data_IF_954159412838
#
_entry.id   IF_954159412838
#
_cell.length_a   1.000
_cell.length_b   1.000
_cell.length_c   1.000
_cell.angle_alpha   90.00
_cell.angle_beta   90.00
_cell.angle_gamma   90.00
#
_symmetry.space_group_name_H-M   'P 1'
#
loop_
_entity.id
_entity.type
_entity.pdbx_description
1 polymer ?
#
# COMPACT_ATOMS: atom_id res chain seq x y z
N UNK A 1 1.79 -24.51 -19.49
CA UNK A 1 2.24 -23.04 -19.12
C UNK A 1 1.80 -22.88 -17.77
N UNK A 2 2.52 -21.95 -16.76
CA UNK A 2 2.00 -21.71 -15.60
C UNK A 2 1.39 -20.43 -15.30
N UNK A 3 0.41 -19.54 -15.19
CA UNK A 3 0.01 -18.59 -15.27
C UNK A 3 -0.77 -18.04 -14.60
N UNK A 4 -0.46 -18.87 -12.67
CA UNK A 4 -1.53 -18.59 -11.63
C UNK A 4 -1.64 -16.65 -10.84
N UNK A 5 -0.96 -16.34 -11.11
CA UNK A 5 -0.66 -14.92 -11.09
C UNK A 5 0.33 -14.72 -9.71
N UNK A 6 0.21 -13.71 -9.16
CA UNK A 6 0.86 -13.04 -7.60
C UNK A 6 0.53 -14.25 -6.57
N UNK A 7 -0.81 -14.53 -6.34
CA UNK A 7 -1.27 -15.17 -5.34
C UNK A 7 -1.21 -16.97 -5.32
N UNK A 8 -0.14 -17.34 -6.21
CA UNK A 8 -0.03 -18.98 -6.23
C UNK A 8 0.33 -19.24 -4.75
N UNK A 9 -0.11 -20.49 -5.15
CA UNK A 9 -0.33 -21.27 -3.73
C UNK A 9 1.14 -21.67 -3.16
N UNK A 10 1.51 -22.02 -1.92
CA UNK A 10 2.85 -22.11 -1.32
C UNK A 10 3.36 -23.37 -1.63
N UNK A 11 2.98 -23.94 -1.79
CA UNK A 11 3.23 -25.54 -2.30
C UNK A 11 3.61 -25.48 -3.84
N UNK A 12 3.41 -24.76 -4.84
CA UNK A 12 3.34 -24.59 -6.24
C UNK A 12 4.34 -23.32 -6.64
N UNK A 13 4.32 -22.66 -5.49
CA UNK A 13 5.76 -21.36 -5.45
C UNK A 13 6.91 -21.88 -4.83
N UNK A 14 6.94 -23.22 -4.38
CA UNK A 14 8.40 -23.92 -3.56
C UNK A 14 8.91 -24.67 -4.33
N UNK A 15 7.95 -25.40 -5.29
CA UNK A 15 8.13 -26.42 -6.72
C UNK A 15 8.69 -25.41 -7.77
N UNK A 16 7.90 -24.26 -8.10
CA UNK A 16 8.23 -23.13 -9.39
C UNK A 16 10.28 -22.58 -8.91
N UNK A 17 10.53 -22.30 -7.07
CA UNK A 17 11.46 -21.69 -6.73
C UNK A 17 12.82 -23.00 -6.89
N UNK A 18 12.07 -24.20 -6.77
CA UNK A 18 12.95 -25.24 -6.63
C UNK A 18 13.78 -25.39 -8.16
N UNK A 19 12.36 -25.42 -8.68
CA UNK A 19 13.11 -25.23 -10.48
C UNK A 19 13.94 -24.66 -11.26
N UNK A 20 13.79 -23.24 -10.23
CA UNK A 20 14.37 -22.46 -10.98
C UNK A 20 15.67 -21.74 -10.21
N UNK A 21 16.24 -22.78 -9.10
CA UNK A 21 17.19 -22.63 -8.42
C UNK A 21 17.32 -21.94 -7.39
N UNK A 22 16.52 -21.33 -6.16
CA UNK A 22 16.24 -20.96 -5.32
C UNK A 22 16.49 -19.49 -5.15
N UNK A 23 16.15 -18.90 -6.23
CA UNK A 23 16.45 -17.21 -6.35
C UNK A 23 15.51 -16.63 -6.44
N UNK A 24 15.59 -15.64 -6.11
CA UNK A 24 14.29 -14.16 -6.93
C UNK A 24 12.94 -14.41 -6.76
N UNK A 25 12.38 -14.88 -5.87
CA UNK A 25 11.06 -15.62 -6.57
C UNK A 25 9.59 -14.86 -5.44
N UNK A 26 10.11 -13.98 -4.37
CA UNK A 26 9.16 -13.45 -3.89
C UNK A 26 9.24 -11.54 -3.53
N UNK A 27 8.28 -11.37 -3.17
CA UNK A 27 8.23 -9.45 -2.91
C UNK A 27 7.03 -9.79 -2.11
N UNK A 28 7.00 -8.51 -1.08
CA UNK A 28 5.14 -8.34 -0.34
C UNK A 28 4.47 -7.00 -1.18
N UNK A 29 3.22 -7.52 -0.93
CA UNK A 29 2.16 -6.02 -1.62
C UNK A 29 1.08 -6.14 -0.22
N UNK A 30 1.04 -4.59 0.32
CA UNK A 30 0.38 -4.83 1.61
C UNK A 30 -1.13 -4.03 0.80
N UNK A 31 -1.84 -4.27 1.53
CA UNK A 31 -3.03 -3.21 1.31
C UNK A 31 -3.59 -2.49 2.01
N UNK A 32 -3.89 -1.14 2.14
CA UNK A 32 -4.45 -0.06 2.70
C UNK A 32 -5.75 -0.90 3.60
N UNK A 33 -6.24 0.01 4.44
CA UNK A 33 -7.25 -0.05 5.38
C UNK A 33 -8.21 0.95 4.66
N UNK A 34 -9.44 0.13 4.52
CA UNK A 34 -10.84 0.80 4.14
C UNK A 34 -11.79 0.72 5.28
N UNK A 35 -12.39 2.25 5.37
CA UNK A 35 -13.28 2.77 6.32
C UNK A 35 -14.18 3.07 6.40
N UNK A 36 -15.58 3.17 6.87
CA UNK A 36 -16.96 3.68 6.83
C UNK A 36 -16.32 5.19 7.31
N UNK A 37 -17.08 5.63 5.86
CA UNK A 37 -16.95 7.48 6.09
C UNK A 37 -18.08 8.01 7.13
N UNK A 38 -18.94 7.28 7.43
CA UNK A 38 -20.16 7.33 7.89
C UNK A 38 -19.55 7.48 9.71
N UNK A 39 -18.45 7.13 10.10
CA UNK A 39 -17.56 7.21 11.39
C UNK A 39 -17.10 8.36 11.52
N UNK A 40 -16.22 9.13 10.20
CA UNK A 40 -15.45 9.84 10.12
C UNK A 40 -16.08 11.19 10.56
N UNK A 41 -15.41 11.59 11.40
CA UNK A 41 -15.59 13.23 12.07
C UNK A 41 -15.39 14.19 10.87
N UNK A 42 -16.67 14.50 10.38
CA UNK A 42 -16.25 15.58 8.89
C UNK A 42 -16.37 17.18 9.78
N UNK A 43 -15.73 17.42 10.90
CA UNK A 43 -15.25 18.70 11.32
C UNK A 43 -13.61 18.72 11.52
N UNK A 44 -13.14 17.84 11.65
CA UNK A 44 -11.94 17.77 11.56
C UNK A 44 -11.01 17.63 10.20
N UNK A 45 -11.98 17.27 9.27
CA UNK A 45 -11.57 16.55 7.85
C UNK A 45 -11.80 17.99 6.38
N UNK A 46 -11.62 17.79 5.44
CA UNK A 46 -11.96 18.25 4.54
C UNK A 46 -11.56 17.92 2.99
N UNK A 47 -12.31 18.50 1.89
CA UNK A 47 -12.55 18.11 0.78
C UNK A 47 -11.55 18.73 0.19
N UNK A 48 -10.25 18.56 -0.48
CA UNK A 48 -9.61 18.87 -0.90
C UNK A 48 -8.65 18.52 -2.45
N UNK A 49 -8.33 18.55 -3.89
CA UNK A 49 -7.82 18.19 -4.23
C UNK A 49 -5.69 19.12 -4.35
N UNK A 50 -4.76 18.02 -4.67
CA UNK A 50 -3.61 19.03 -4.02
C UNK A 50 -3.33 20.05 -5.61
N UNK A 51 -2.85 20.97 -4.74
CA UNK A 51 -3.16 22.38 -5.69
C UNK A 51 -4.42 22.83 -6.31
N UNK A 52 -5.16 22.26 -5.91
CA UNK A 52 -6.66 22.79 -6.24
C UNK A 52 -6.67 22.18 -7.97
N UNK A 53 -6.31 21.31 -8.12
CA UNK A 53 -5.96 20.60 -9.63
C UNK A 53 -7.28 19.48 -9.59
N UNK A 54 -8.45 19.84 -10.85
CA UNK A 54 -9.32 19.33 -10.77
C UNK A 54 -10.24 18.87 -9.56
N UNK A 55 -11.61 18.12 -9.39
CA UNK A 55 -12.06 17.85 -8.95
C UNK A 55 -11.64 17.21 -7.43
N UNK A 56 -12.30 17.84 -6.38
CA UNK A 56 -12.00 17.85 -4.71
C UNK A 56 -12.06 16.39 -4.62
N UNK A 57 -11.14 15.25 -4.96
CA UNK A 57 -11.84 13.76 -4.69
C UNK A 57 -11.14 13.36 -3.47
N UNK A 58 -10.26 14.15 -2.22
CA UNK A 58 -10.01 13.50 -1.53
C UNK A 58 -10.70 14.23 -0.14
N UNK A 59 -10.53 13.22 1.04
CA UNK A 59 -11.18 13.60 1.88
C UNK A 59 -9.22 13.74 3.01
N UNK A 60 -9.01 14.99 3.60
CA UNK A 60 -7.73 15.10 4.09
C UNK A 60 -7.98 15.46 5.52
N UNK A 61 -7.13 14.61 6.11
CA UNK A 61 -7.25 14.61 7.79
C UNK A 61 -5.79 15.19 8.31
N UNK A 62 -6.18 16.50 8.46
CA UNK A 62 -4.90 17.29 8.60
C UNK A 62 -4.38 17.07 10.12
N UNK A 63 -3.18 17.41 10.44
CA UNK A 63 -2.42 17.05 11.54
C UNK A 63 -1.36 18.20 12.23
N UNK A 64 -1.92 18.00 13.46
CA UNK A 64 -0.49 19.09 13.77
C UNK A 64 0.67 18.81 14.01
N UNK A 65 1.95 19.52 14.34
CA UNK A 65 2.95 18.80 14.81
C UNK A 65 3.09 17.34 15.83
N UNK A 66 2.41 18.07 17.01
CA UNK A 66 2.12 17.42 18.18
C UNK A 66 1.67 16.04 17.53
N UNK A 67 0.40 16.05 17.17
CA UNK A 67 -0.46 14.67 16.81
C UNK A 67 0.20 14.45 15.80
N UNK A 68 1.32 14.86 14.93
CA UNK A 68 2.51 14.06 13.71
C UNK A 68 3.33 13.19 14.58
N UNK A 69 4.03 13.71 15.73
CA UNK A 69 5.08 13.24 16.27
C UNK A 69 4.64 12.14 17.54
N UNK A 70 3.17 12.31 18.00
CA UNK A 70 2.47 11.01 18.92
C UNK A 70 2.08 9.82 17.99
N UNK A 71 1.49 10.08 16.62
CA UNK A 71 1.52 9.44 15.48
C UNK A 71 2.27 8.77 15.46
N UNK A 72 3.67 9.23 14.92
CA UNK A 72 4.92 8.58 14.16
C UNK A 72 5.26 7.49 15.06
N UNK A 73 5.60 8.59 16.84
CA UNK A 73 6.09 7.28 18.13
C UNK A 73 5.07 5.96 17.89
N UNK A 74 3.88 6.27 17.88
CA UNK A 74 2.86 5.39 18.11
C UNK A 74 3.19 4.10 17.07
N UNK A 75 3.33 4.83 15.84
CA UNK A 75 3.36 3.84 14.58
C UNK A 75 5.45 2.69 14.50
N UNK A 76 5.77 3.33 14.92
CA UNK A 76 7.32 2.58 15.01
C UNK A 76 7.40 1.80 15.86
N UNK A 77 6.60 2.27 17.11
CA UNK A 77 6.57 1.32 18.79
C UNK A 77 5.21 0.39 18.35
N UNK A 78 4.36 0.45 17.10
CA UNK A 78 3.41 -0.81 16.99
C UNK A 78 3.99 -2.35 16.23
N UNK A 79 3.23 -3.29 17.54
CA UNK A 79 3.64 -4.55 16.96
C UNK A 79 3.07 -5.26 15.68
N UNK A 80 3.87 -5.88 14.55
CA UNK A 80 3.78 -6.15 13.86
C UNK A 80 3.13 -7.90 13.69
N UNK A 81 2.40 -8.05 12.94
CA UNK A 81 1.88 -9.34 12.37
C UNK A 81 3.36 -10.23 12.25
N UNK A 82 3.02 -11.69 12.57
CA UNK A 82 4.75 -12.40 12.56
C UNK A 82 4.96 -12.89 10.81
N UNK A 83 6.23 -12.55 10.12
CA UNK A 83 6.76 -13.06 9.14
C UNK A 83 7.11 -14.74 9.10
N UNK A 84 6.76 -15.53 8.58
CA UNK A 84 7.28 -16.21 8.18
C UNK A 84 9.10 -16.57 8.21
N UNK A 85 9.36 -17.39 9.00
CA UNK A 85 10.75 -17.69 9.12
C UNK A 85 11.86 -17.13 8.03
N UNK A 86 11.12 -18.35 6.87
CA UNK A 86 12.15 -17.64 5.83
C UNK A 86 11.71 -16.14 4.90
N UNK A 87 11.09 -15.31 5.13
CA UNK A 87 10.81 -14.48 4.26
C UNK A 87 12.10 -12.92 4.57
N UNK A 88 12.69 -12.54 3.99
CA UNK A 88 13.76 -11.15 3.68
C UNK A 88 12.50 -10.76 3.37
N UNK A 89 12.37 -9.66 4.21
CA UNK A 89 11.32 -8.39 4.29
C UNK A 89 12.05 -7.82 2.69
N UNK A 90 11.42 -7.65 1.70
CA UNK A 90 11.89 -6.95 0.23
C UNK A 90 10.21 -6.42 -0.03
N UNK A 91 10.49 -5.20 -0.45
CA UNK A 91 9.03 -4.38 -0.19
C UNK A 91 9.95 -3.64 -1.72
N UNK A 92 8.82 -3.54 -2.45
CA UNK A 92 8.87 -2.46 -3.53
C UNK A 92 8.36 -0.99 -2.94
N UNK A 93 9.30 -0.06 -3.25
CA UNK A 93 9.03 1.36 -2.96
C UNK A 93 8.00 1.74 -2.97
N UNK A 94 7.38 1.66 -3.81
CA UNK A 94 5.91 2.12 -3.84
C UNK A 94 4.58 1.19 -2.86
N UNK A 95 4.62 0.58 -2.96
CA UNK A 95 4.03 -0.56 -1.67
C UNK A 95 4.36 -0.94 -0.25
N UNK A 96 5.58 -0.05 -0.28
CA UNK A 96 6.35 -0.29 1.11
C UNK A 96 5.25 0.06 2.75
N UNK A 97 5.07 -0.86 3.50
CA UNK A 97 4.13 -0.46 4.83
C UNK A 97 4.42 1.00 5.07
N UNK A 98 3.48 1.37 5.92
CA UNK A 98 4.01 2.64 6.28
C UNK A 98 4.19 3.06 7.89
N UNK A 99 4.93 1.60 8.66
CA UNK A 99 5.32 1.29 9.91
C UNK A 99 6.77 1.50 9.46
N UNK A 100 7.35 0.32 8.33
CA UNK A 100 8.88 0.39 7.51
C UNK A 100 9.23 2.06 7.24
N UNK A 101 7.96 2.71 6.65
CA UNK A 101 8.61 4.54 6.43
C UNK A 101 8.90 4.90 7.43
N UNK A 102 7.55 4.67 8.68
CA UNK A 102 8.14 5.34 9.93
C UNK A 102 9.86 4.79 10.62
N UNK A 103 9.63 3.97 10.44
CA UNK A 103 11.09 3.64 10.98
C UNK A 103 12.27 3.94 10.19
N UNK A 104 12.21 4.54 8.92
CA UNK A 104 12.82 5.41 8.31
C UNK A 104 13.16 6.88 8.26
N UNK A 105 12.22 7.21 9.29
CA UNK A 105 12.26 8.52 9.83
C UNK A 105 10.87 9.37 9.49
N UNK A 106 10.78 10.39 10.41
CA UNK A 106 9.96 11.20 10.17
C UNK A 106 9.78 12.02 8.45
N UNK A 107 10.87 12.58 8.05
CA UNK A 107 10.59 12.89 6.70
C UNK A 107 10.53 11.85 5.77
N UNK A 108 10.78 10.66 5.82
CA UNK A 108 10.20 9.72 4.85
C UNK A 108 8.85 10.02 5.24
N UNK A 109 7.76 9.76 5.50
CA UNK A 109 6.54 9.98 5.57
C UNK A 109 5.93 11.53 5.08
N UNK A 110 6.72 12.53 5.73
CA UNK A 110 6.19 14.04 5.37
C UNK A 110 6.72 14.10 3.83
N UNK A 111 7.83 13.59 3.32
CA UNK A 111 7.57 13.57 1.92
C UNK A 111 7.12 12.66 1.18
N UNK A 112 6.56 11.73 1.29
CA UNK A 112 5.72 10.55 0.94
C UNK A 112 4.35 10.63 1.29
N UNK A 113 3.67 9.27 2.04
CA UNK A 113 1.97 9.80 2.18
C UNK A 113 1.73 10.53 3.05
N UNK A 114 1.89 11.10 3.56
CA UNK A 114 1.03 11.78 4.77
C UNK A 114 2.44 13.84 3.94
N UNK A 115 2.49 13.63 3.14
CA UNK A 115 3.26 15.39 2.40
C UNK A 115 2.10 16.25 2.71
N UNK A 116 2.24 17.42 3.13
CA UNK A 116 1.42 18.42 3.24
C UNK A 116 0.86 19.32 2.19
N UNK A 117 1.80 19.51 1.40
CA UNK A 117 2.51 20.47 0.19
C UNK A 117 1.10 20.62 -0.84
N UNK A 118 0.52 21.85 -1.18
CA UNK A 118 -0.53 22.00 -1.77
C UNK A 118 -1.85 21.51 -1.52
N UNK A 119 -1.61 21.24 0.17
CA UNK A 119 -3.13 20.67 0.88
C UNK A 119 -3.26 21.77 1.55
N UNK A 120 -2.86 23.14 1.99
CA UNK A 120 -3.61 24.28 2.78
C UNK A 120 -5.04 23.79 3.19
N UNK A 121 -5.15 24.32 4.50
CA UNK A 121 -6.14 24.97 4.88
C UNK A 121 -7.04 25.36 4.24
N UNK A 122 -9.11 25.00 3.79
CA UNK A 122 -9.56 25.67 3.42
C UNK A 122 -9.93 26.67 4.47
N UNK A 123 -9.98 28.40 3.82
CA UNK A 123 -10.32 29.33 5.08
C UNK A 123 -11.87 28.98 5.49
N UNK A 124 -12.95 28.36 5.63
CA UNK A 124 -14.22 27.85 6.32
C UNK A 124 -13.48 26.61 6.99
N UNK A 125 -12.16 26.27 7.33
CA UNK A 125 -11.88 25.21 8.43
C UNK A 125 -11.68 25.32 9.46
N UNK A 126 -12.19 24.74 10.03
CA UNK A 126 -12.78 24.99 12.07
C UNK A 126 -12.26 24.10 12.86
N UNK A 127 -11.08 22.73 12.30
CA UNK A 127 -10.55 21.90 12.98
C UNK A 127 -9.12 22.30 13.70
N UNK A 128 -8.47 21.53 14.50
CA UNK A 128 -7.61 21.85 14.98
C UNK A 128 -6.24 22.48 14.27
N UNK A 129 -5.49 23.79 14.55
CA UNK A 129 -4.33 23.91 13.67
C UNK A 129 -3.02 24.21 14.50
N UNK A 130 -2.22 24.02 13.57
CA UNK A 130 -0.66 24.88 14.61
C UNK A 130 -0.55 26.10 14.42
N UNK A 131 -1.26 26.81 15.27
CA UNK A 131 -1.21 28.31 15.63
C UNK A 131 -1.79 29.33 13.90
N UNK A 132 -0.70 29.76 13.13
CA UNK A 132 -1.63 30.60 12.09
C UNK A 132 -1.00 30.21 11.02
N UNK A 133 -0.47 28.89 11.09
CA UNK A 133 0.38 28.33 9.68
C UNK A 133 -1.38 28.08 8.67
N UNK A 134 -0.97 27.96 7.67
CA UNK A 134 -1.68 27.72 6.77
C UNK A 134 -1.94 26.55 6.00
N UNK A 135 -0.41 25.88 6.10
CA UNK A 135 -0.54 24.56 5.76
C UNK A 135 0.11 23.22 7.00
N UNK A 136 -1.15 22.22 7.02
CA UNK A 136 -1.10 21.19 8.35
C UNK A 136 0.27 21.07 8.19
N UNK A 137 1.24 20.34 9.64
CA UNK A 137 2.10 20.11 9.48
C UNK A 137 2.49 18.46 8.91
N UNK A 138 1.13 17.61 8.58
CA UNK A 138 1.09 16.57 8.10
C UNK A 138 -0.73 16.51 7.40
N UNK A 139 -0.08 15.40 6.46
CA UNK A 139 -2.24 15.14 5.76
C UNK A 139 -1.89 13.49 5.48
N UNK A 140 -3.71 13.10 6.30
CA UNK A 140 -3.56 11.78 5.70
C UNK A 140 -4.39 12.10 4.54
N UNK A 141 -4.51 11.53 3.46
CA UNK A 141 -5.97 11.52 2.86
C UNK A 141 -6.20 9.64 2.28
N UNK A 142 -7.61 10.34 2.43
CA UNK A 142 -8.98 9.49 2.37
C UNK A 142 -9.46 9.63 1.23
N UNK A 143 -9.16 8.41 0.13
CA UNK A 143 -9.44 8.05 -1.19
C UNK A 143 -11.13 7.19 -1.51
N UNK A 144 -12.02 8.30 -1.77
CA UNK A 144 -13.49 7.33 -1.82
C UNK A 144 -12.98 5.40 -2.87
N UNK A 145 -13.80 4.63 -1.97
CA UNK A 145 -13.05 3.33 -2.44
C UNK A 145 -14.60 2.27 -3.30
N UNK A 146 -15.29 2.72 -3.09
CA UNK A 146 -16.87 3.08 -4.06
C UNK A 146 -18.03 3.47 -4.36
N UNK A 147 -18.53 3.09 -5.65
CA UNK A 147 -19.41 4.20 -6.54
C UNK A 147 -20.53 5.10 -5.31
N UNK A 148 -20.90 4.14 -4.03
CA UNK A 148 -21.63 5.32 -3.29
C UNK A 148 -20.64 6.06 -2.38
N UNK A 149 -19.82 5.99 -2.71
CA UNK A 149 -18.78 7.01 -1.49
C UNK A 149 -19.25 6.68 0.21
N UNK A 150 -19.53 5.45 0.26
CA UNK A 150 -19.60 4.86 1.64
C UNK A 150 -18.49 4.79 2.11
N UNK A 151 -17.22 4.26 1.58
CA UNK A 151 -16.07 3.49 1.38
C UNK A 151 -14.75 4.28 1.36
N UNK A 152 -13.62 4.55 2.24
CA UNK A 152 -12.84 5.15 1.93
C UNK A 152 -12.04 4.33 1.98
N UNK A 153 -10.39 4.56 1.11
CA UNK A 153 -9.18 3.93 1.18
C UNK A 153 -8.28 4.77 2.24
N UNK A 154 -7.24 4.78 2.83
CA UNK A 154 -6.81 5.44 3.28
C UNK A 154 -5.13 5.38 2.73
N UNK A 155 -4.94 6.19 1.86
CA UNK A 155 -4.08 6.47 0.73
C UNK A 155 -2.39 6.28 1.48
N UNK A 156 -1.69 5.45 0.84
CA UNK A 156 -0.56 5.41 1.64
C UNK A 156 -0.61 4.42 2.51
N UNK A 157 -1.19 3.84 3.16
CA UNK A 157 -1.33 3.31 4.55
C UNK A 157 -1.50 1.43 4.55
N UNK A 158 -0.54 1.39 3.35
CA UNK A 158 -0.14 -0.32 3.66
C UNK A 158 0.93 -0.39 4.63
N UNK A 159 0.00 -1.77 5.08
CA UNK A 159 0.58 -1.95 6.83
C UNK A 159 0.51 -4.11 6.65
N UNK A 160 1.41 -3.91 7.65
CA UNK A 160 1.85 -4.91 8.30
C UNK A 160 1.70 -5.28 9.63
N UNK A 161 0.87 -4.23 10.22
CA UNK A 161 0.51 -3.88 11.94
C UNK A 161 -0.58 -5.16 12.12
N UNK A 162 -0.33 -5.67 13.25
CA UNK A 162 -1.94 -6.60 13.81
C UNK A 162 -2.68 -5.49 13.98
N UNK A 163 -4.21 -5.98 13.55
CA UNK A 163 -5.59 -5.44 13.33
C UNK A 163 -5.54 -4.89 14.63
N UNK A 164 -5.63 -4.79 15.72
CA UNK A 164 -5.70 -4.00 17.26
C UNK A 164 -4.88 -3.36 17.28
N UNK A 165 -3.20 -3.10 16.56
CA UNK A 165 -2.77 -2.14 15.97
C UNK A 165 -2.76 -1.15 15.64
N UNK A 166 -3.45 -1.58 14.04
CA UNK A 166 -4.25 -0.67 13.21
C UNK A 166 -5.45 0.28 13.71
N UNK A 167 -6.10 -0.48 14.38
CA UNK A 167 -6.88 0.45 14.62
C UNK A 167 -6.51 1.41 16.12
N UNK A 168 -5.93 0.85 16.67
CA UNK A 168 -5.33 2.30 17.92
C UNK A 168 -4.62 3.08 17.33
N UNK A 169 -3.25 2.60 16.60
CA UNK A 169 -2.70 3.66 15.75
C UNK A 169 -3.74 4.85 14.89
N UNK A 170 -4.11 4.16 13.89
CA UNK A 170 -5.26 4.74 12.85
C UNK A 170 -6.06 5.81 12.66
N UNK A 171 -6.69 5.07 14.75
CA UNK A 171 -7.19 6.05 15.32
C UNK A 171 -6.94 6.90 16.02
N UNK A 172 -5.56 7.54 15.73
CA UNK A 172 -5.16 8.54 16.05
C UNK A 172 -4.80 9.87 15.40
N UNK A 173 -5.04 9.30 13.94
CA UNK A 173 -5.48 10.65 12.67
C UNK A 173 -6.73 11.03 13.16
N UNK A 174 -6.52 12.16 13.26
CA UNK A 174 -7.41 13.57 13.38
C UNK A 174 -8.86 13.24 12.39
N UNK A 175 -10.17 13.36 12.72
CA UNK A 175 -11.13 12.86 12.09
C UNK A 175 -11.51 11.17 11.84
N UNK A 176 -10.77 10.27 12.52
CA UNK A 176 -10.81 8.99 12.22
C UNK A 176 -10.39 8.16 13.92
N UNK A 177 -11.13 8.83 14.82
CA UNK A 177 -10.91 8.60 16.35
C UNK A 177 -11.73 7.68 16.51
N UNK A 178 -12.82 7.62 16.00
CA UNK A 178 -14.15 6.69 15.88
C UNK A 178 -14.23 5.79 14.85
N UNK A 179 -13.03 5.55 13.80
CA UNK A 179 -13.53 5.48 12.33
C UNK A 179 -13.84 3.63 12.90
N UNK A 180 -14.61 3.31 11.87
CA UNK A 180 -14.88 1.93 11.96
C UNK A 180 -14.10 1.25 10.66
N UNK A 181 -13.69 0.03 10.84
CA UNK A 181 -12.60 -0.33 9.70
C UNK A 181 -12.91 -1.39 8.95
N UNK A 182 -13.63 -1.30 8.02
CA UNK A 182 -14.28 -2.11 7.24
C UNK A 182 -13.53 -3.10 6.70
N UNK A 183 -12.43 -3.28 6.62
CA UNK A 183 -11.67 -3.63 6.26
C UNK A 183 -10.34 -3.28 6.52
N UNK A 184 -9.02 -4.26 7.18
CA UNK A 184 -7.89 -4.31 7.75
C UNK A 184 -6.62 -3.78 6.64
N UNK A 185 -5.66 -3.03 7.06
CA UNK A 185 -4.36 -3.58 5.95
C UNK A 185 -4.11 -5.27 6.46
N UNK A 186 -3.82 -5.95 5.14
CA UNK A 186 -3.11 -6.83 5.11
C UNK A 186 -1.52 -6.87 4.35
N UNK A 187 -0.86 -7.67 4.70
CA UNK A 187 0.17 -7.43 3.81
C UNK A 187 -0.21 -9.47 3.11
N UNK A 188 -0.11 -9.21 1.31
CA UNK A 188 0.02 -10.39 1.01
C UNK A 188 1.09 -10.93 -0.21
N UNK A 189 1.78 -11.94 0.02
CA UNK A 189 3.07 -12.18 -0.60
C UNK A 189 2.51 -12.62 -2.03
N UNK A 190 3.33 -11.66 -3.17
CA UNK A 190 3.13 -12.05 -4.36
C UNK A 190 3.97 -12.70 -4.94
N UNK A 191 3.91 -14.09 -5.77
CA UNK A 191 4.88 -14.53 -5.84
C UNK A 191 5.39 -14.08 -7.74
N UNK A 192 6.71 -13.81 -7.44
CA UNK A 192 7.17 -12.92 -8.67
C UNK A 192 8.30 -13.40 -8.74
N UNK A 193 8.97 -13.48 -10.24
CA UNK A 193 9.91 -14.23 -10.86
C UNK A 193 10.95 -12.79 -11.06
N UNK A 194 12.15 -13.97 -11.08
CA UNK A 194 13.10 -12.48 -11.59
C UNK A 194 13.39 -13.14 -12.95
N UNK A 195 12.39 -12.97 -14.11
CA UNK A 195 12.44 -13.27 -15.38
C UNK A 195 13.84 -13.36 -16.21
N UNK A 196 14.42 -12.22 -16.46
CA UNK A 196 15.64 -11.28 -17.39
C UNK A 196 16.51 -12.57 -16.97
N UNK A 197 16.16 -13.14 -15.66
CA UNK A 197 17.79 -14.74 -14.97
C UNK A 197 17.23 -15.73 -15.57
N UNK A 198 15.99 -16.08 -15.52
CA UNK A 198 15.32 -17.50 -15.27
C UNK A 198 14.72 -17.69 -16.62
N UNK A 199 13.59 -16.49 -17.64
CA UNK A 199 13.03 -16.94 -18.42
C UNK A 199 13.85 -16.41 -19.99
N UNK A 200 13.47 -17.04 -21.38
CA UNK A 200 13.99 -16.50 -22.49
C UNK A 200 12.91 -15.47 -22.64
N UNK A 201 13.14 -14.49 -24.08
CA UNK A 201 11.94 -13.63 -24.16
C UNK A 201 10.77 -14.18 -25.00
N UNK A 202 10.77 -15.41 -25.07
CA UNK A 202 9.29 -16.35 -25.05
C UNK A 202 8.33 -16.94 -23.94
N UNK A 203 9.28 -16.20 -22.40
CA UNK A 203 8.57 -16.45 -21.42
C UNK A 203 8.63 -17.86 -21.19
N UNK A 204 9.55 -18.88 -22.05
CA UNK A 204 10.07 -20.17 -21.34
C UNK A 204 11.15 -20.11 -20.42
N UNK A 205 11.13 -21.32 -19.74
CA UNK A 205 12.23 -21.56 -19.07
C UNK A 205 13.86 -21.80 -19.29
N UNK A 206 14.29 -21.03 -18.98
CA UNK A 206 15.77 -21.56 -19.54
C UNK A 206 16.40 -23.23 -19.12
N UNK A 207 15.67 -23.45 -18.23
CA UNK A 207 15.94 -24.39 -17.30
C UNK A 207 15.21 -25.93 -17.54
N UNK A 208 13.76 -25.89 -17.98
CA UNK A 208 12.74 -26.93 -18.72
C UNK A 208 12.12 -26.12 -19.65
N UNK A 209 12.75 -26.33 -20.98
CA UNK A 209 12.32 -26.22 -22.16
C UNK A 209 10.84 -26.52 -22.41
N UNK A 210 9.96 -27.57 -21.72
CA UNK A 210 8.82 -27.20 -21.87
C UNK A 210 7.67 -26.69 -20.88
N UNK A 211 8.96 -25.70 -20.35
CA UNK A 211 7.33 -24.74 -18.97
C UNK A 211 7.61 -23.69 -19.46
N UNK A 212 6.33 -22.93 -19.23
CA UNK A 212 6.15 -21.77 -19.99
C UNK A 212 5.71 -21.01 -18.68
N UNK A 213 5.86 -19.78 -18.41
CA UNK A 213 5.43 -18.42 -17.55
C UNK A 213 4.39 -17.28 -18.09
N UNK A 214 3.77 -16.98 -17.71
CA UNK A 214 3.11 -15.68 -18.28
C UNK A 214 2.20 -14.99 -17.23
N UNK A 215 1.65 -14.24 -17.28
CA UNK A 215 1.31 -12.83 -16.65
C UNK A 215 2.12 -12.67 -15.61
N UNK A 216 1.26 -11.74 -14.30
CA UNK A 216 1.69 -11.30 -13.30
C UNK A 216 3.33 -11.44 -12.66
N UNK A 217 3.27 -12.96 -12.61
CA UNK A 217 4.56 -13.44 -11.52
C UNK A 217 5.46 -13.53 -12.60
N UNK A 218 5.45 -13.26 -14.07
CA UNK A 218 6.86 -12.89 -14.36
C UNK A 218 7.69 -11.71 -14.78
N UNK A 219 6.88 -10.69 -13.35
CA UNK A 219 7.38 -9.25 -13.61
C UNK A 219 6.64 -7.94 -14.29
N UNK A 220 5.55 -8.72 -15.35
CA UNK A 220 4.49 -7.72 -15.61
C UNK A 220 3.65 -7.33 -14.74
N UNK A 221 3.38 -5.72 -15.20
CA UNK A 221 2.61 -5.02 -14.28
C UNK A 221 1.21 -4.96 -15.43
N UNK A 222 -0.04 -5.04 -15.23
CA UNK A 222 -1.16 -4.49 -15.67
C UNK A 222 -1.98 -5.80 -16.27
N UNK A 223 -2.82 -5.36 -17.13
CA UNK A 223 -3.72 -6.39 -17.56
C UNK A 223 -3.31 -6.81 -18.86
N UNK A 224 -3.06 -5.43 -19.72
CA UNK A 224 -3.12 -6.20 -21.16
C UNK A 224 -1.65 -6.42 -21.24
N UNK A 225 -0.64 -5.64 -20.85
CA UNK A 225 0.94 -6.73 -20.59
C UNK A 225 0.96 -7.93 -19.94
N UNK A 226 0.05 -8.39 -19.29
CA UNK A 226 -0.09 -9.95 -18.41
C UNK A 226 -0.67 -10.79 -19.60
N UNK A 227 -1.63 -10.05 -20.06
CA UNK A 227 -2.50 -10.64 -21.48
C UNK A 227 -1.63 -11.20 -22.21
N UNK A 228 -0.72 -10.06 -23.08
CA UNK A 228 0.60 -10.17 -24.03
C UNK A 228 1.45 -11.43 -23.61
N UNK A 229 1.96 -11.20 -22.37
CA UNK A 229 3.00 -12.42 -22.05
C UNK A 229 1.90 -13.75 -22.30
N UNK A 230 0.71 -13.82 -21.85
CA UNK A 230 0.08 -15.25 -22.22
C UNK A 230 -0.57 -15.15 -23.88
N UNK A 231 -0.37 -14.53 -24.26
CA UNK A 231 -0.12 -14.80 -26.10
C UNK A 231 1.15 -15.18 -26.46
N UNK A 232 2.19 -14.43 -26.24
CA UNK A 232 3.55 -14.87 -26.74
C UNK A 232 3.65 -16.18 -25.86
N UNK A 233 3.51 -16.46 -25.03
CA UNK A 233 4.19 -18.34 -24.16
C UNK A 233 3.62 -19.26 -24.43
N UNK A 234 1.72 -18.89 -25.36
CA UNK A 234 0.92 -19.41 -26.23
C UNK A 234 1.20 -19.66 -27.34
N UNK A 235 1.92 -18.74 -27.99
CA UNK A 235 2.19 -19.40 -29.46
C UNK A 235 3.79 -19.46 -29.99
N UNK A 236 4.78 -19.92 -28.95
CA UNK A 236 5.90 -20.62 -28.77
C UNK A 236 6.25 -22.01 -28.19
#
# INVERSE_FOLDING_TARGET
MVATGPLTSDALAEKIHDLNGGDGFYFYDAAAPIIDVNTVDMNKVYLKSRYDKGEAAYLNCPMTKQEFMDFHEALVNAEEAPLNSFEKEKYFEGCMPIEVMAKRGIKTMLYGPMKPVGLEYPDDYKGPRDGEFKTPYAVVQLRQDNAAASLYNIVGFQTHLKWGEQKRVFQMIPGLENAEFVRYGVMHRNSYMDSPNLLEQTYRSKKQPNLFFAGQMTGVEGYVESAASGLVAGIN
#
